data_IF_661274290415
#
_entry.id   IF_661274290415
#
_cell.length_a   1.000
_cell.length_b   1.000
_cell.length_c   1.000
_cell.angle_alpha   90.00
_cell.angle_beta   90.00
_cell.angle_gamma   90.00
#
_symmetry.space_group_name_H-M   'P 1'
#
loop_
_entity.id
_entity.type
_entity.pdbx_description
1 polymer ?
#
# COMPACT_ATOMS: atom_id res chain seq x y z
N UNK A 1 24.83 -12.74 -5.82
CA UNK A 1 24.14 -11.44 -7.07
C UNK A 1 23.87 -10.36 -5.74
N UNK A 2 24.29 -9.26 -5.32
CA UNK A 2 23.81 -8.65 -4.69
C UNK A 2 22.41 -8.22 -4.37
N UNK A 3 21.81 -8.53 -2.99
CA UNK A 3 20.34 -8.41 -2.60
C UNK A 3 20.57 -7.03 -1.69
N UNK A 4 19.60 -6.47 -1.96
CA UNK A 4 19.38 -5.16 -1.34
C UNK A 4 17.67 -4.86 -0.62
N UNK A 5 18.01 -5.43 0.64
CA UNK A 5 16.41 -4.89 1.44
C UNK A 5 16.36 -3.75 1.94
N UNK A 6 15.06 -3.37 1.93
CA UNK A 6 14.89 -2.30 2.56
C UNK A 6 13.48 -2.78 3.82
N UNK A 7 14.12 -2.35 4.95
CA UNK A 7 13.67 -2.76 6.25
C UNK A 7 12.40 -1.48 6.89
N UNK A 8 11.54 -1.60 7.18
CA UNK A 8 10.42 -0.12 7.68
C UNK A 8 9.55 -0.70 8.65
N UNK A 9 9.71 0.32 9.86
CA UNK A 9 8.82 -0.09 10.97
C UNK A 9 7.60 0.23 11.15
N UNK A 10 6.59 -0.19 11.63
CA UNK A 10 5.41 -0.05 11.39
C UNK A 10 4.42 -0.29 12.89
N UNK A 11 3.89 0.63 13.43
CA UNK A 11 3.40 0.62 14.38
C UNK A 11 1.43 0.87 14.62
N UNK A 12 1.20 1.65 14.53
CA UNK A 12 -0.41 2.58 14.64
C UNK A 12 -1.02 3.16 12.95
N UNK A 13 0.48 3.47 12.36
CA UNK A 13 -0.19 4.67 11.11
C UNK A 13 -0.93 3.72 10.38
N UNK A 14 -2.29 4.37 9.90
CA UNK A 14 -3.06 4.13 8.94
C UNK A 14 -2.35 4.11 7.81
N UNK A 15 -2.75 2.68 6.57
CA UNK A 15 -2.28 2.36 5.87
C UNK A 15 -2.87 3.34 4.86
N UNK A 16 -3.92 3.92 4.50
CA UNK A 16 -4.90 4.37 3.91
C UNK A 16 -6.00 5.30 4.96
N UNK A 17 -5.88 6.76 4.30
CA UNK A 17 -6.97 7.76 5.31
C UNK A 17 -8.24 7.30 4.98
N UNK A 18 -9.52 7.12 6.14
CA UNK A 18 -10.40 7.05 5.63
C UNK A 18 -11.45 8.00 4.55
N UNK A 19 -12.25 8.01 3.65
CA UNK A 19 -13.21 9.37 3.13
C UNK A 19 -13.22 10.63 4.38
N UNK A 20 -13.72 9.72 5.15
CA UNK A 20 -14.40 10.72 6.66
C UNK A 20 -13.27 11.07 7.31
N UNK A 21 -12.26 11.17 7.66
CA UNK A 21 -10.64 11.69 8.12
C UNK A 21 -10.37 12.52 6.85
N UNK A 22 -10.94 12.30 5.48
CA UNK A 22 -10.30 13.57 4.46
C UNK A 22 -11.09 14.48 4.61
N UNK A 23 -12.44 14.80 4.40
CA UNK A 23 -13.31 15.74 4.28
C UNK A 23 -14.07 16.22 5.62
N UNK A 24 -13.99 15.31 7.27
CA UNK A 24 -14.42 15.97 7.73
C UNK A 24 -13.56 16.86 8.71
N UNK A 25 -13.80 18.11 9.38
CA UNK A 25 -13.25 18.87 10.31
C UNK A 25 -12.91 17.92 11.70
N UNK A 26 -11.05 18.16 11.82
CA UNK A 26 -10.80 16.97 12.91
C UNK A 26 -11.14 17.91 14.18
N UNK A 27 -11.63 19.06 14.55
CA UNK A 27 -11.70 19.54 16.09
C UNK A 27 -12.88 21.36 15.25
N UNK A 28 -13.46 21.59 16.48
CA UNK A 28 -14.60 22.11 16.35
C UNK A 28 -13.39 24.06 15.81
N UNK A 29 -12.77 23.97 16.29
CA UNK A 29 -11.61 25.09 16.10
C UNK A 29 -11.47 24.81 14.56
N UNK A 30 -10.97 24.11 14.00
CA UNK A 30 -10.39 24.09 12.53
C UNK A 30 -11.11 23.81 11.44
N UNK A 31 -11.58 24.95 11.12
CA UNK A 31 -12.63 25.11 10.20
C UNK A 31 -12.70 24.48 8.78
N UNK A 32 -11.10 23.72 9.05
CA UNK A 32 -10.50 23.44 7.03
C UNK A 32 -10.56 21.81 7.21
N UNK A 33 -10.89 21.26 6.39
CA UNK A 33 -10.58 19.94 6.52
C UNK A 33 -9.20 19.57 5.53
N UNK A 34 -8.66 18.01 6.12
CA UNK A 34 -7.29 18.06 5.88
C UNK A 34 -7.56 17.46 4.18
N UNK A 35 -8.36 17.96 3.55
CA UNK A 35 -8.90 17.95 2.14
C UNK A 35 -8.36 19.06 1.01
N UNK A 36 -8.96 20.00 1.97
CA UNK A 36 -9.25 21.56 1.73
C UNK A 36 -7.68 22.09 2.10
N UNK A 37 -6.97 21.79 3.13
CA UNK A 37 -5.65 21.84 3.39
C UNK A 37 -4.38 21.33 2.10
N UNK A 38 -4.82 20.15 2.07
CA UNK A 38 -3.83 19.63 1.16
C UNK A 38 -4.05 20.23 -0.89
N UNK A 39 -5.67 20.31 -0.77
CA UNK A 39 -5.93 21.28 -1.92
C UNK A 39 -5.29 22.79 -1.88
N UNK A 40 -4.91 23.57 -0.89
CA UNK A 40 -4.24 24.44 -0.97
C UNK A 40 -2.77 24.39 -1.31
N UNK A 41 -2.44 23.41 -0.71
CA UNK A 41 -0.80 22.82 -0.32
C UNK A 41 -0.08 22.49 -1.97
N UNK A 42 -0.84 22.13 -2.81
CA UNK A 42 -0.97 21.03 -4.04
C UNK A 42 -1.98 21.07 -5.09
N UNK A 43 -2.09 22.31 -5.37
CA UNK A 43 -3.55 23.42 -6.47
C UNK A 43 -3.23 22.70 -7.32
N UNK A 44 -2.13 22.41 -8.19
CA UNK A 44 -1.81 22.15 -9.56
C UNK A 44 -2.18 20.41 -9.51
N UNK A 45 -1.54 19.78 -8.60
CA UNK A 45 -1.88 18.69 -8.76
C UNK A 45 -3.21 18.06 -8.43
N UNK A 46 -4.05 18.82 -7.30
CA UNK A 46 -5.35 18.45 -7.36
C UNK A 46 -6.49 19.12 -8.88
N UNK A 47 -5.96 19.78 -9.48
CA UNK A 47 -6.45 20.50 -10.80
C UNK A 47 -6.49 19.10 -12.10
N UNK A 48 -5.23 18.51 -11.68
CA UNK A 48 -4.69 17.85 -12.69
C UNK A 48 -5.70 15.98 -12.23
N UNK A 49 -5.28 16.10 -11.41
CA UNK A 49 -6.44 14.92 -10.59
C UNK A 49 -7.78 14.86 -10.83
N UNK A 50 -8.37 15.92 -10.42
CA UNK A 50 -9.70 16.20 -10.79
C UNK A 50 -10.11 15.93 -12.36
N UNK A 51 -9.13 16.83 -13.58
CA UNK A 51 -9.22 16.31 -14.94
C UNK A 51 -9.16 14.98 -15.11
N UNK A 52 -7.77 13.72 -14.61
CA UNK A 52 -7.67 12.30 -14.95
C UNK A 52 -9.31 11.76 -14.51
N UNK A 53 -9.92 12.35 -13.15
CA UNK A 53 -10.77 11.67 -12.88
C UNK A 53 -12.35 11.94 -13.58
N UNK A 54 -12.13 13.37 -14.30
CA UNK A 54 -13.24 12.49 -15.16
C UNK A 54 -13.33 12.27 -16.64
N UNK A 55 -12.47 12.23 -16.99
CA UNK A 55 -11.61 11.34 -18.11
C UNK A 55 -11.73 10.05 -17.94
N UNK A 56 -11.88 9.82 -16.81
CA UNK A 56 -12.18 8.20 -15.82
C UNK A 56 -14.15 7.97 -16.36
N UNK A 57 -14.25 9.42 -15.60
CA UNK A 57 -15.75 9.15 -15.45
C UNK A 57 -16.28 8.29 -17.06
N UNK A 58 -15.68 9.60 -18.20
CA UNK A 58 -16.71 9.31 -19.10
C UNK A 58 -16.27 8.19 -20.11
N UNK A 59 -14.58 7.59 -20.17
CA UNK A 59 -14.45 6.38 -20.16
C UNK A 59 -15.19 5.02 -19.66
N UNK A 60 -15.37 5.08 -18.31
CA UNK A 60 -16.18 4.03 -18.15
C UNK A 60 -17.49 4.00 -18.54
N UNK A 61 -18.10 5.84 -18.54
CA UNK A 61 -19.24 5.38 -19.27
C UNK A 61 -19.37 5.19 -20.85
N UNK A 62 -18.49 5.28 -21.47
CA UNK A 62 -18.50 4.64 -22.78
C UNK A 62 -18.35 2.98 -22.98
N UNK A 63 -17.58 2.81 -22.10
CA UNK A 63 -17.22 1.33 -21.85
C UNK A 63 -19.01 0.67 -21.59
N UNK A 64 -19.86 0.99 -20.58
CA UNK A 64 -21.03 0.74 -20.46
C UNK A 64 -22.35 1.14 -21.19
N UNK A 65 -22.03 1.40 -22.39
CA UNK A 65 -22.98 1.76 -23.61
C UNK A 65 -23.61 2.76 -22.88
N UNK A 66 -23.51 3.84 -22.55
CA UNK A 66 -23.92 4.79 -22.42
C UNK A 66 -23.52 5.95 -23.47
N UNK A 67 -24.26 6.53 -24.32
CA UNK A 67 -23.77 7.12 -25.25
C UNK A 67 -23.57 8.36 -25.07
N UNK A 68 -21.99 8.53 -25.13
CA UNK A 68 -21.44 10.25 -24.12
C UNK A 68 -22.04 11.30 -24.93
N UNK A 69 -22.69 11.08 -26.31
CA UNK A 69 -22.62 12.21 -26.81
C UNK A 69 -24.39 12.72 -26.82
N UNK A 70 -24.79 12.32 -25.67
CA UNK A 70 -26.30 12.92 -25.20
C UNK A 70 -25.97 13.95 -24.62
N UNK A 71 -26.76 15.11 -25.44
CA UNK A 71 -26.49 16.70 -24.90
C UNK A 71 -25.47 17.19 -24.14
N UNK A 72 -24.86 17.90 -25.06
CA UNK A 72 -23.19 18.79 -24.52
C UNK A 72 -24.09 19.98 -24.23
N UNK A 73 -25.00 20.36 -23.37
CA UNK A 73 -25.86 21.74 -23.31
C UNK A 73 -25.19 21.58 -21.24
N UNK A 74 -23.53 22.66 -21.98
CA UNK A 74 -23.20 23.28 -20.81
C UNK A 74 -23.79 22.74 -19.52
N UNK A 75 -22.43 21.69 -18.99
CA UNK A 75 -22.78 21.27 -17.66
C UNK A 75 -22.05 22.43 -17.12
N UNK A 76 -23.17 22.57 -16.08
CA UNK A 76 -22.74 23.83 -15.12
C UNK A 76 -21.67 23.82 -14.18
N UNK A 77 -20.99 24.95 -14.18
CA UNK A 77 -19.79 25.16 -12.89
C UNK A 77 -20.66 24.02 -11.84
N UNK A 78 -21.95 24.18 -11.50
CA UNK A 78 -22.16 23.97 -10.46
C UNK A 78 -22.77 22.04 -10.69
N UNK A 79 -23.03 21.50 -11.24
CA UNK A 79 -22.66 19.98 -11.87
C UNK A 79 -21.64 19.46 -11.37
N UNK A 80 -20.23 20.36 -11.66
CA UNK A 80 -18.80 19.96 -11.77
C UNK A 80 -18.40 20.50 -9.97
N UNK A 81 -19.19 21.10 -9.55
CA UNK A 81 -18.24 21.01 -8.16
C UNK A 81 -18.37 20.62 -6.92
N UNK A 82 -18.87 18.67 -7.22
CA UNK A 82 -18.84 17.59 -6.32
C UNK A 82 -17.16 17.26 -7.42
N UNK A 83 -16.84 17.16 -8.01
CA UNK A 83 -15.36 16.72 -8.76
C UNK A 83 -14.28 17.72 -7.71
N UNK A 84 -14.39 19.32 -7.74
CA UNK A 84 -13.57 20.13 -6.97
C UNK A 84 -13.46 20.13 -5.71
N UNK A 85 -14.73 19.76 -5.14
CA UNK A 85 -14.58 19.92 -3.76
C UNK A 85 -14.14 18.53 -3.20
N UNK A 86 -15.00 17.40 -3.81
CA UNK A 86 -14.23 16.25 -3.12
C UNK A 86 -13.45 14.79 -3.91
N UNK A 87 -13.52 15.42 -5.35
CA UNK A 87 -12.74 14.52 -6.34
C UNK A 87 -13.46 13.85 -7.13
N UNK A 88 -14.90 13.43 -7.26
CA UNK A 88 -15.75 12.69 -7.55
C UNK A 88 -16.88 13.55 -7.65
N UNK A 89 -18.10 12.99 -8.55
CA UNK A 89 -19.69 12.94 -8.63
C UNK A 89 -20.31 11.76 -8.15
N UNK A 90 -19.75 10.57 -8.50
CA UNK A 90 -20.78 9.46 -7.87
C UNK A 90 -19.78 9.22 -6.72
N UNK A 91 -20.71 8.56 -5.48
CA UNK A 91 -19.37 7.84 -4.40
C UNK A 91 -19.18 6.59 -4.87
N UNK A 92 -18.97 6.27 -6.03
CA UNK A 92 -18.90 4.62 -6.36
C UNK A 92 -17.69 4.62 -5.66
N UNK A 93 -17.60 3.10 -5.52
CA UNK A 93 -16.19 2.99 -4.18
C UNK A 93 -14.51 2.88 -4.96
N UNK A 94 -14.52 3.05 -6.18
CA UNK A 94 -13.23 3.48 -7.44
C UNK A 94 -13.20 4.92 -7.29
N UNK A 95 -13.83 5.74 -7.22
CA UNK A 95 -13.55 7.21 -6.88
C UNK A 95 -13.34 7.79 -5.24
N UNK A 96 -14.09 7.16 -4.63
CA UNK A 96 -14.11 7.24 -3.35
C UNK A 96 -12.49 6.48 -2.94
N UNK A 97 -11.47 5.53 -3.57
CA UNK A 97 -10.69 5.18 -3.28
C UNK A 97 -9.77 6.32 -3.90
N UNK A 98 -9.82 6.56 -5.42
CA UNK A 98 -8.83 7.37 -6.06
C UNK A 98 -9.04 8.42 -4.86
N UNK A 99 -9.65 9.34 -4.56
CA UNK A 99 -9.53 10.46 -3.14
C UNK A 99 -8.62 10.00 -2.35
N UNK A 100 -8.98 8.93 -1.29
CA UNK A 100 -8.51 8.28 -0.29
C UNK A 100 -6.79 7.96 -0.86
N UNK A 101 -6.21 7.79 -1.32
CA UNK A 101 -5.46 7.67 -2.36
C UNK A 101 -4.60 8.63 -2.31
N UNK A 102 -5.15 9.34 -2.93
CA UNK A 102 -4.61 11.13 -3.72
C UNK A 102 -4.13 12.11 -2.37
N UNK A 103 -4.61 11.52 -1.11
CA UNK A 103 -4.91 11.81 0.03
C UNK A 103 -3.86 11.85 0.74
N UNK A 104 -3.59 10.54 0.82
CA UNK A 104 -3.24 9.35 1.68
C UNK A 104 -1.47 9.44 0.85
N UNK A 105 -1.25 9.71 -0.49
CA UNK A 105 -0.34 9.88 -0.81
C UNK A 105 0.72 11.35 -0.37
N UNK A 106 -0.03 12.60 0.36
CA UNK A 106 0.34 13.44 0.33
C UNK A 106 0.53 13.63 2.27
N UNK A 107 -0.06 13.13 2.81
CA UNK A 107 -0.41 12.81 4.64
C UNK A 107 0.29 11.91 5.15
N UNK A 108 0.21 10.78 4.30
CA UNK A 108 0.26 9.30 5.37
C UNK A 108 1.59 8.71 5.28
N UNK A 109 2.95 8.54 5.72
CA UNK A 109 4.39 8.19 5.59
C UNK A 109 4.07 6.70 4.94
N UNK A 110 3.12 6.16 5.64
CA UNK A 110 3.37 4.33 5.37
C UNK A 110 2.95 3.98 3.87
N UNK A 111 1.70 4.28 3.59
CA UNK A 111 1.88 4.34 1.65
C UNK A 111 2.39 4.87 0.89
N UNK A 112 3.00 6.17 1.17
CA UNK A 112 3.61 7.19 0.05
C UNK A 112 5.30 6.33 0.30
N UNK A 113 5.67 5.80 1.84
CA UNK A 113 6.74 4.97 1.29
C UNK A 113 6.96 3.93 0.78
N UNK A 114 6.04 3.00 1.09
CA UNK A 114 5.39 2.16 -0.01
C UNK A 114 5.73 1.96 -1.73
N UNK A 115 4.76 2.93 -1.64
CA UNK A 115 4.47 3.49 -3.08
C UNK A 115 5.73 3.82 -3.88
N UNK A 116 6.85 4.44 -2.95
CA UNK A 116 7.78 5.01 -3.33
C UNK A 116 9.15 3.78 -3.56
N UNK A 117 9.56 3.03 -2.48
CA UNK A 117 10.41 1.75 -2.47
C UNK A 117 10.05 0.83 -3.27
N UNK A 118 8.75 0.67 -3.54
CA UNK A 118 8.08 -0.62 -4.63
C UNK A 118 8.72 0.37 -5.85
N UNK A 119 8.94 1.16 -6.49
CA UNK A 119 9.37 1.74 -7.35
C UNK A 119 11.23 1.37 -7.64
N UNK A 120 11.60 0.93 -6.88
CA UNK A 120 13.48 -0.31 -7.07
C UNK A 120 12.82 -1.40 -7.70
N UNK A 121 11.71 -1.89 -7.74
CA UNK A 121 11.47 -3.42 -8.32
C UNK A 121 11.37 -2.94 -9.41
N UNK A 122 10.37 -1.79 -10.32
CA UNK A 122 10.60 -1.49 -11.65
C UNK A 122 11.73 -0.83 -12.19
N UNK A 123 12.24 0.11 -11.45
CA UNK A 123 13.70 0.38 -12.31
C UNK A 123 14.48 -0.60 -12.50
N UNK A 124 14.66 -1.45 -11.89
CA UNK A 124 15.25 -3.27 -11.97
C UNK A 124 14.79 -3.81 -12.70
N UNK A 125 13.47 -3.61 -12.96
CA UNK A 125 12.91 -4.45 -14.11
C UNK A 125 13.12 -4.02 -15.54
N UNK A 126 12.87 -2.48 -15.51
CA UNK A 126 13.53 -1.55 -16.55
C UNK A 126 14.84 -1.68 -17.06
N UNK A 127 16.11 -1.60 -15.72
CA UNK A 127 17.50 -1.82 -16.12
C UNK A 127 17.80 -2.93 -17.05
N UNK A 128 17.06 -4.14 -16.26
CA UNK A 128 17.46 -5.66 -16.93
C UNK A 128 17.03 -5.53 -18.11
N UNK A 129 15.98 -5.04 -18.54
CA UNK A 129 15.33 -5.03 -20.12
C UNK A 129 16.11 -4.13 -21.08
N UNK A 130 16.77 -3.19 -20.30
CA UNK A 130 17.70 -2.44 -21.12
C UNK A 130 19.16 -2.79 -21.48
N UNK A 131 19.65 -3.53 -20.05
CA UNK A 131 20.84 -4.17 -20.16
C UNK A 131 21.32 -5.54 -21.43
N UNK A 132 19.78 -6.32 -21.49
CA UNK A 132 19.85 -7.53 -22.06
C UNK A 132 18.77 -7.03 -22.58
N UNK A 133 19.04 -6.75 -24.30
CA UNK A 133 17.94 -7.09 -25.53
C UNK A 133 17.94 -8.25 -26.12
N UNK A 134 18.88 -9.18 -25.84
CA UNK A 134 19.10 -10.60 -26.01
C UNK A 134 17.57 -11.00 -25.39
N UNK A 135 17.63 -10.71 -24.03
CA UNK A 135 16.53 -11.57 -23.73
C UNK A 135 14.67 -11.12 -23.92
N UNK A 136 14.81 -10.35 -24.04
CA UNK A 136 13.53 -9.71 -24.83
C UNK A 136 13.29 -10.45 -26.23
N UNK A 137 14.28 -10.01 -27.14
CA UNK A 137 14.38 -11.01 -28.62
C UNK A 137 14.32 -12.58 -28.24
N UNK A 138 14.61 -13.24 -27.15
CA UNK A 138 14.46 -14.64 -26.76
C UNK A 138 12.74 -14.80 -26.66
N UNK A 139 12.32 -14.19 -25.62
CA UNK A 139 10.96 -14.05 -25.73
C UNK A 139 9.84 -13.69 -26.82
N UNK A 140 10.30 -13.24 -28.15
CA UNK A 140 9.56 -13.13 -29.27
C UNK A 140 8.22 -12.95 -29.12
N UNK A 141 7.69 -11.75 -28.44
CA UNK A 141 6.71 -10.91 -28.05
C UNK A 141 5.92 -11.84 -27.61
N UNK A 142 6.24 -12.49 -26.31
CA UNK A 142 5.44 -13.54 -25.58
C UNK A 142 5.72 -12.59 -24.05
N UNK A 143 4.91 -11.61 -24.31
CA UNK A 143 5.01 -10.51 -22.97
C UNK A 143 4.80 -11.22 -21.62
N UNK A 144 3.76 -12.12 -21.90
CA UNK A 144 3.82 -12.66 -19.82
C UNK A 144 4.74 -13.32 -19.64
N UNK A 145 5.31 -14.39 -20.31
CA UNK A 145 7.06 -14.62 -19.83
C UNK A 145 8.24 -13.88 -20.02
N UNK A 146 8.20 -12.83 -20.73
CA UNK A 146 9.30 -11.84 -20.42
C UNK A 146 8.81 -10.70 -18.94
N UNK A 147 7.79 -10.64 -18.94
CA UNK A 147 7.11 -9.89 -17.55
C UNK A 147 7.62 -10.95 -16.07
N UNK A 148 7.37 -12.37 -16.28
CA UNK A 148 7.22 -13.19 -15.13
C UNK A 148 9.16 -13.34 -14.91
N UNK A 149 10.19 -13.05 -16.36
CA UNK A 149 11.36 -13.44 -16.21
C UNK A 149 11.93 -11.83 -15.53
N UNK A 150 11.36 -10.44 -15.90
CA UNK A 150 11.62 -9.37 -15.48
C UNK A 150 11.14 -9.35 -13.43
N UNK A 151 10.29 -10.12 -13.23
CA UNK A 151 9.77 -9.96 -11.95
C UNK A 151 10.83 -10.62 -10.94
N UNK A 152 10.84 -12.24 -11.81
CA UNK A 152 12.24 -13.32 -11.11
C UNK A 152 13.61 -12.38 -10.44
N UNK A 153 13.90 -11.52 -11.46
CA UNK A 153 14.99 -10.82 -11.45
C UNK A 153 14.89 -9.77 -10.42
N UNK A 154 14.13 -9.12 -10.77
CA UNK A 154 13.69 -7.59 -9.39
C UNK A 154 13.55 -8.27 -8.32
N UNK A 155 12.53 -9.41 -7.85
CA UNK A 155 12.59 -10.43 -6.59
C UNK A 155 13.93 -10.83 -5.96
N UNK A 156 14.72 -11.09 -6.97
CA UNK A 156 16.45 -11.48 -7.06
C UNK A 156 16.95 -10.35 -6.27
N UNK A 157 16.74 -9.31 -6.92
CA UNK A 157 17.21 -7.56 -6.05
C UNK A 157 17.33 -6.77 -5.50
N UNK A 158 15.68 -6.69 -4.94
CA UNK A 158 15.39 -6.20 -3.70
C UNK A 158 14.30 -6.70 -3.53
N UNK A 159 14.07 -6.58 -2.36
CA UNK A 159 13.06 -6.78 -0.89
C UNK A 159 12.64 -5.63 -0.26
N UNK A 160 11.45 -5.47 -0.08
CA UNK A 160 10.98 -4.21 0.69
C UNK A 160 9.80 -5.07 2.38
N UNK A 161 10.49 -5.13 3.14
CA UNK A 161 9.80 -5.78 4.23
C UNK A 161 9.30 -4.55 5.03
N UNK A 162 7.87 -4.78 5.50
CA UNK A 162 7.61 -4.22 6.71
C UNK A 162 6.69 -4.33 7.61
N UNK A 163 7.65 -4.46 8.73
CA UNK A 163 7.12 -4.35 10.14
C UNK A 163 6.12 -4.11 10.60
N UNK A 164 4.90 -5.14 10.16
CA UNK A 164 3.75 -4.24 10.78
C UNK A 164 3.13 -5.28 12.05
N UNK A 165 3.63 -4.87 13.30
CA UNK A 165 3.16 -5.99 14.44
C UNK A 165 1.71 -5.70 14.42
N UNK A 166 0.89 -5.14 14.60
CA UNK A 166 -0.20 -4.77 15.49
C UNK A 166 -1.43 -5.59 13.76
N UNK A 167 -0.61 -6.14 12.55
CA UNK A 167 -1.83 -6.77 11.80
C UNK A 167 -2.35 -8.00 12.35
N UNK A 168 -2.13 -8.86 12.92
CA UNK A 168 -3.01 -9.64 13.21
C UNK A 168 -4.31 -9.38 14.49
N UNK A 169 -4.01 -7.93 14.48
CA UNK A 169 -5.03 -7.41 15.59
C UNK A 169 -6.02 -5.75 14.94
N UNK A 170 -5.62 -6.06 13.60
CA UNK A 170 -6.07 -4.87 12.54
C UNK A 170 -7.78 -5.39 12.88
N UNK A 171 -8.43 -4.28 12.73
CA UNK A 171 -10.04 -4.29 12.43
C UNK A 171 -10.49 -4.24 11.12
N UNK A 172 -11.36 -4.40 10.70
CA UNK A 172 -11.53 -4.86 9.27
C UNK A 172 -11.15 -3.35 8.35
N UNK A 173 -11.41 -2.31 8.96
CA UNK A 173 -10.83 -1.50 7.87
C UNK A 173 -9.28 -1.42 7.69
N UNK A 174 -8.39 -1.22 8.58
CA UNK A 174 -7.36 -1.87 8.62
C UNK A 174 -7.32 -3.44 7.98
N UNK A 175 -7.37 -3.92 7.39
CA UNK A 175 -7.20 -6.02 6.94
C UNK A 175 -8.07 -4.97 5.43
N UNK A 176 -8.96 -4.70 5.14
CA UNK A 176 -9.14 -4.10 4.05
C UNK A 176 -8.23 -3.18 2.91
N UNK A 177 -7.73 -2.03 3.97
CA UNK A 177 -6.84 -1.42 3.84
C UNK A 177 -5.14 -2.55 3.28
N UNK A 178 -4.84 -3.16 4.23
CA UNK A 178 -3.97 -3.92 3.91
C UNK A 178 -3.54 -4.81 2.71
N UNK A 179 -5.19 -5.52 2.45
CA UNK A 179 -5.27 -6.29 1.46
C UNK A 179 -4.76 -5.46 0.02
N UNK A 180 -5.60 -4.55 0.28
CA UNK A 180 -5.73 -2.95 -0.75
C UNK A 180 -3.99 -2.83 -1.15
N UNK A 181 -3.17 -3.05 -0.66
CA UNK A 181 -1.77 -2.58 -0.46
C UNK A 181 -1.16 -4.07 -0.70
N UNK A 182 -1.26 -5.03 -0.29
CA UNK A 182 -0.83 -6.42 -0.82
C UNK A 182 -1.20 -6.42 -2.31
N UNK A 183 -2.38 -6.08 -2.82
CA UNK A 183 -3.12 -6.80 -4.09
C UNK A 183 -2.28 -5.43 -5.08
N UNK A 184 -2.12 -4.19 -4.51
CA UNK A 184 -1.10 -3.35 -5.13
C UNK A 184 0.44 -3.89 -5.35
N UNK A 185 1.22 -3.82 -4.41
CA UNK A 185 2.21 -4.18 -4.37
C UNK A 185 2.44 -5.56 -3.89
N UNK A 186 2.34 -7.17 -5.13
CA UNK A 186 2.13 -7.89 -4.33
C UNK A 186 3.80 -8.69 -3.60
N UNK A 187 4.91 -8.19 -4.23
CA UNK A 187 6.34 -8.66 -3.93
C UNK A 187 6.18 -7.83 -2.26
N UNK A 188 5.45 -6.91 -1.71
CA UNK A 188 5.56 -6.14 -0.61
C UNK A 188 5.51 -7.56 0.48
N UNK A 189 6.65 -7.18 1.65
CA UNK A 189 6.34 -8.41 2.61
C UNK A 189 6.14 -7.87 3.94
N UNK A 190 5.07 -8.26 4.54
CA UNK A 190 4.67 -7.64 5.52
C UNK A 190 5.32 -8.82 6.94
N UNK A 191 5.70 -8.30 8.18
CA UNK A 191 6.49 -8.99 8.84
C UNK A 191 5.25 -8.82 10.29
N UNK A 192 4.84 -9.60 10.95
CA UNK A 192 3.88 -9.36 12.10
C UNK A 192 3.78 -10.19 13.44
N UNK A 193 3.62 -9.80 14.34
CA UNK A 193 3.31 -10.74 15.81
C UNK A 193 1.95 -11.31 15.48
N UNK A 194 2.04 -12.65 15.82
CA UNK A 194 0.91 -13.84 16.13
C UNK A 194 1.12 -14.34 17.48
N UNK A 195 -0.19 -14.31 18.32
CA UNK A 195 -0.11 -14.96 19.17
C UNK A 195 -0.79 -15.91 19.45
N UNK A 196 0.09 -17.38 20.07
CA UNK A 196 -0.93 -18.68 20.07
C UNK A 196 -1.24 -18.46 21.53
N UNK A 197 -1.96 -19.34 22.47
CA UNK A 197 -2.26 -20.18 23.66
C UNK A 197 -0.92 -21.06 24.52
N UNK A 198 -0.24 -20.82 25.06
CA UNK A 198 0.25 -21.78 25.92
C UNK A 198 0.23 -23.17 25.55
N UNK A 199 1.15 -23.93 25.23
CA UNK A 199 1.27 -25.62 25.05
C UNK A 199 0.86 -25.90 26.50
N UNK A 200 0.95 -25.30 27.84
CA UNK A 200 0.53 -25.74 28.98
C UNK A 200 -0.65 -24.98 29.79
N UNK A 201 -1.61 -25.69 30.33
CA UNK A 201 -2.09 -24.82 31.23
C UNK A 201 -1.53 -23.77 32.46
N UNK A 202 -1.90 -22.89 32.70
CA UNK A 202 -1.05 -21.41 33.30
C UNK A 202 0.71 -21.08 32.68
N UNK A 203 0.85 -21.49 31.65
CA UNK A 203 2.16 -21.09 30.85
C UNK A 203 1.83 -19.59 30.21
N UNK A 204 3.05 -19.49 29.58
CA UNK A 204 3.28 -18.20 28.92
C UNK A 204 2.51 -17.77 27.36
N UNK A 205 1.72 -16.89 26.62
CA UNK A 205 1.85 -16.65 25.31
C UNK A 205 2.88 -16.84 24.77
N UNK A 206 2.76 -17.55 23.49
CA UNK A 206 3.66 -17.88 22.43
C UNK A 206 3.30 -17.04 21.21
N UNK A 207 4.56 -16.44 21.35
CA UNK A 207 4.31 -15.49 20.09
C UNK A 207 5.34 -15.61 19.06
N UNK A 208 4.68 -15.62 17.69
CA UNK A 208 5.60 -16.08 16.32
C UNK A 208 5.54 -14.63 15.64
N UNK A 209 6.68 -14.37 15.00
CA UNK A 209 7.17 -13.55 13.99
C UNK A 209 6.57 -14.30 12.70
N UNK A 210 5.97 -13.84 11.87
CA UNK A 210 5.25 -14.24 10.78
C UNK A 210 5.22 -13.62 9.40
N UNK A 211 5.42 -13.98 8.46
CA UNK A 211 5.53 -13.04 6.99
C UNK A 211 4.89 -13.81 5.82
N UNK A 212 4.06 -12.74 5.34
CA UNK A 212 2.74 -12.74 4.28
C UNK A 212 3.51 -11.78 3.38
N UNK A 213 3.12 -11.95 1.82
CA UNK A 213 3.64 -11.37 0.91
C UNK A 213 1.70 -11.01 -0.45
N UNK A 214 1.57 -10.67 -1.15
CA UNK A 214 0.63 -10.73 -1.94
C UNK A 214 0.06 -12.09 -3.03
N UNK A 215 1.44 -13.00 -2.74
CA UNK A 215 1.43 -14.02 -3.06
C UNK A 215 1.43 -15.40 -2.25
N UNK A 216 1.14 -15.42 -0.92
CA UNK A 216 0.24 -15.87 -0.27
C UNK A 216 -0.98 -16.15 -0.41
N UNK A 217 -1.37 -17.20 0.10
CA UNK A 217 -2.72 -18.18 -0.08
C UNK A 217 -3.67 -17.54 0.66
N UNK A 218 -4.26 -16.89 0.07
CA UNK A 218 -5.70 -16.16 0.85
C UNK A 218 -7.05 -17.36 1.39
N UNK A 219 -7.09 -17.15 2.91
CA UNK A 219 -7.72 -18.53 3.52
C UNK A 219 -8.85 -17.71 4.04
N UNK A 220 -10.29 -17.94 3.19
CA UNK A 220 -11.29 -17.47 2.92
C UNK A 220 -12.00 -17.06 4.30
N UNK A 221 -11.65 -18.43 4.80
CA UNK A 221 -12.47 -18.71 6.41
C UNK A 221 -12.43 -17.93 7.14
N UNK A 222 -11.13 -17.15 7.24
CA UNK A 222 -10.53 -16.33 8.47
C UNK A 222 -10.09 -15.11 7.95
N UNK A 223 -10.02 -14.87 6.70
CA UNK A 223 -10.27 -13.22 5.87
C UNK A 223 -8.76 -12.93 5.86
N UNK A 224 -7.93 -14.05 6.34
CA UNK A 224 -6.21 -13.85 6.28
C UNK A 224 -5.51 -14.67 5.41
N UNK A 225 -4.42 -14.29 5.28
CA UNK A 225 -3.42 -15.21 4.47
C UNK A 225 -2.23 -15.94 4.55
N UNK A 226 -2.05 -16.68 4.50
CA UNK A 226 -1.36 -17.79 5.40
C UNK A 226 0.26 -17.62 5.23
N UNK A 227 0.45 -16.88 6.07
CA UNK A 227 1.90 -17.24 6.54
C UNK A 227 3.58 -17.91 5.71
N UNK A 228 4.47 -17.64 4.97
CA UNK A 228 5.79 -18.49 4.40
C UNK A 228 6.13 -18.72 5.55
N UNK A 229 6.32 -17.76 6.28
CA UNK A 229 7.43 -17.95 7.70
C UNK A 229 6.71 -17.69 9.10
N UNK A 230 6.66 -18.61 10.17
CA UNK A 230 5.90 -18.64 11.44
C UNK A 230 6.80 -19.42 12.31
N UNK A 231 7.75 -18.50 12.53
CA UNK A 231 8.76 -18.69 13.48
C UNK A 231 8.26 -18.07 15.07
N UNK A 232 8.96 -19.64 16.11
CA UNK A 232 8.55 -19.08 17.55
C UNK A 232 10.00 -18.07 17.87
N UNK A 233 9.47 -17.50 18.38
CA UNK A 233 9.96 -15.88 19.07
C UNK A 233 10.53 -16.73 20.78
N UNK A 234 11.67 -16.59 21.23
CA UNK A 234 11.97 -16.89 22.38
C UNK A 234 11.84 -16.42 23.62
N UNK A 235 10.78 -15.32 23.52
CA UNK A 235 10.35 -14.14 24.51
C UNK A 235 9.71 -13.35 23.68
N UNK A 236 8.81 -12.02 24.67
CA UNK A 236 8.60 -11.29 24.55
C UNK A 236 9.47 -9.92 23.26
N UNK A 237 9.08 -9.90 22.15
CA UNK A 237 9.72 -9.21 20.99
C UNK A 237 9.68 -7.04 21.50
N UNK A 238 9.13 -7.51 22.40
CA UNK A 238 8.78 -5.79 22.68
C UNK A 238 9.56 -5.90 24.07
N UNK A 239 10.63 -4.65 23.76
CA UNK A 239 11.55 -4.81 24.65
C UNK A 239 11.60 -3.18 25.70
N UNK A 240 10.24 -2.15 24.74
CA UNK A 240 10.49 -1.16 25.13
C UNK A 240 9.22 -0.06 24.64
N UNK A 241 9.45 1.37 24.01
CA UNK A 241 8.58 2.21 23.74
C UNK A 241 8.01 1.76 21.88
N UNK A 242 8.73 0.64 21.25
CA UNK A 242 8.29 0.51 19.94
C UNK A 242 9.00 0.57 18.70
N UNK A 243 10.13 1.16 19.01
CA UNK A 243 10.65 0.83 17.76
C UNK A 243 12.04 0.24 17.46
N UNK A 244 12.78 0.09 18.13
CA UNK A 244 13.92 -0.98 17.71
C UNK A 244 13.08 -2.20 17.75
N UNK A 245 12.19 -2.69 18.48
CA UNK A 245 11.62 -4.17 18.75
C UNK A 245 10.76 -4.02 17.27
N UNK A 246 10.27 -3.24 16.89
CA UNK A 246 9.48 -4.01 15.84
C UNK A 246 10.51 -4.28 14.68
N UNK A 247 11.50 -3.77 14.53
CA UNK A 247 12.67 -4.58 13.58
C UNK A 247 13.22 -5.49 13.89
N UNK A 248 13.24 -5.76 15.31
CA UNK A 248 13.76 -6.77 16.01
C UNK A 248 13.29 -8.02 15.64
N UNK A 249 12.05 -8.31 15.94
CA UNK A 249 11.05 -9.19 14.97
C UNK A 249 11.65 -9.75 13.68
N UNK A 250 11.23 -8.57 13.16
CA UNK A 250 11.45 -8.91 11.52
C UNK A 250 12.59 -8.93 10.72
N UNK A 251 13.63 -8.49 11.52
CA UNK A 251 14.82 -8.66 11.48
C UNK A 251 15.28 -9.97 10.77
N UNK A 252 14.52 -10.90 10.78
CA UNK A 252 14.79 -12.46 10.46
C UNK A 252 14.24 -13.03 9.21
N UNK A 253 13.91 -11.82 8.53
CA UNK A 253 13.34 -12.21 7.19
C UNK A 253 14.41 -11.15 6.25
N UNK A 254 14.80 -10.44 6.75
CA UNK A 254 16.22 -10.10 5.81
C UNK A 254 16.94 -10.63 5.20
N UNK A 255 16.58 -10.68 3.62
CA UNK A 255 17.29 -11.33 2.56
C UNK A 255 18.58 -10.57 2.52
N UNK A 256 19.87 -10.35 1.97
CA UNK A 256 21.17 -10.26 0.86
C UNK A 256 22.02 -9.84 1.48
N UNK A 257 22.69 -8.43 0.97
CA UNK A 257 24.44 -8.23 1.39
C UNK A 257 23.90 -6.59 1.94
N UNK A 258 22.95 -6.09 1.36
CA UNK A 258 22.86 -4.86 2.00
C UNK A 258 21.33 -4.47 2.56
N UNK A 259 21.31 -3.42 3.90
CA UNK A 259 20.16 -3.50 4.45
C UNK A 259 19.76 -2.27 4.45
N UNK A 260 18.99 -1.59 4.17
CA UNK A 260 18.68 -0.45 4.71
C UNK A 260 17.11 -0.63 5.71
N UNK A 261 18.03 0.45 6.58
CA UNK A 261 16.68 0.42 7.93
C UNK A 261 15.97 2.32 7.76
N UNK A 262 14.61 1.97 7.47
CA UNK A 262 13.96 3.32 7.46
C UNK A 262 13.07 3.58 8.75
N UNK A 263 13.23 4.93 9.13
CA UNK A 263 12.25 5.02 10.42
C UNK A 263 11.28 5.64 9.51
N UNK A 264 10.03 5.57 9.75
CA UNK A 264 8.85 5.96 8.58
C UNK A 264 7.59 6.11 10.28
N UNK A 265 8.09 5.68 10.89
CA UNK A 265 6.71 6.11 12.63
C UNK A 265 7.34 8.05 12.68
N UNK A 266 6.11 9.16 12.25
CA UNK A 266 6.57 10.45 12.04
C UNK A 266 6.36 10.44 14.22
N UNK A 267 7.35 10.97 14.71
CA UNK A 267 7.55 10.61 16.19
C UNK A 267 6.43 12.25 16.19
N UNK A 268 5.41 12.06 16.81
CA UNK A 268 4.45 12.80 17.50
C UNK A 268 4.89 13.50 18.72
#
# INVERSE_FOLDING_TARGET
>A
MPTFTVLTPHYSEKILLSLREIIREEDQNTRVTLLEYLKQLHPVEWDNFVKDTKILVEESQMYNGVNPFGDEKAQSKADNLPFYCIGFKSAAPEFTLRTRIWASLRAQTLYRTVSSMMNYAKAIKLLYRVENPEVVQLFGGNTDKLERELERMARRKFKFVVSMQRYSKFNREEQENAEFLLRAYPDLQIAYLEEEPPRKEGGDLRLFSALIDGHSEFIADTGRRRPKFHIELPGNPILGDGKSDNQNHAIIFYHGEYLQLIDANQDN
#
